data_IF_117284251504
#
_entry.id   IF_117284251504
#
_cell.length_a   1.000
_cell.length_b   1.000
_cell.length_c   1.000
_cell.angle_alpha   90.00
_cell.angle_beta   90.00
_cell.angle_gamma   90.00
#
_symmetry.space_group_name_H-M   'P 1'
#
loop_
_entity.id
_entity.type
_entity.pdbx_description
1 polymer ?
#
# COMPACT_ATOMS: atom_id res chain seq x y z
N UNK A 1 16.39 -5.92 3.64
CA UNK A 1 15.40 -7.02 3.74
C UNK A 1 14.22 -7.77 4.78
N UNK A 2 14.13 -7.77 5.78
CA UNK A 2 13.33 -8.20 6.86
C UNK A 2 12.05 -7.09 6.91
N UNK A 3 11.95 -5.91 6.35
CA UNK A 3 10.60 -4.95 6.47
C UNK A 3 10.15 -5.64 5.05
N UNK A 4 10.87 -5.52 3.79
CA UNK A 4 10.69 -6.19 2.28
C UNK A 4 10.30 -7.40 2.42
N UNK A 5 10.40 -8.69 3.20
CA UNK A 5 9.95 -9.70 3.42
C UNK A 5 8.54 -9.91 4.30
N UNK A 6 8.72 -9.31 5.29
CA UNK A 6 7.47 -8.87 5.68
C UNK A 6 6.28 -8.22 5.44
N UNK A 7 6.15 -7.04 4.54
CA UNK A 7 5.50 -6.32 3.48
C UNK A 7 4.80 -7.11 2.31
N UNK A 8 5.65 -7.66 1.60
CA UNK A 8 5.33 -7.93 0.22
C UNK A 8 5.77 -9.55 0.39
N UNK A 9 5.95 -10.02 1.51
CA UNK A 9 6.36 -11.88 1.58
C UNK A 9 5.15 -12.45 1.27
N UNK A 10 4.80 -13.87 1.98
CA UNK A 10 3.28 -14.61 2.01
C UNK A 10 2.71 -14.20 3.32
N UNK A 11 2.80 -13.88 4.49
CA UNK A 11 2.41 -12.95 5.24
C UNK A 11 1.79 -11.55 5.11
N UNK A 12 2.17 -10.84 3.77
CA UNK A 12 2.07 -9.71 3.76
C UNK A 12 1.42 -9.43 1.95
N UNK A 13 1.65 -8.82 1.18
CA UNK A 13 0.91 -9.05 -0.37
C UNK A 13 1.06 -10.30 -1.10
N UNK A 14 2.16 -11.25 -0.46
CA UNK A 14 2.13 -12.61 -1.27
C UNK A 14 2.83 -12.53 -2.52
N UNK A 15 3.92 -11.33 -2.81
CA UNK A 15 4.36 -11.01 -3.81
C UNK A 15 5.98 -11.58 -4.17
N UNK A 16 6.93 -11.05 -2.78
CA UNK A 16 8.36 -11.46 -2.65
C UNK A 16 8.50 -12.09 -1.50
N UNK A 17 9.18 -13.33 -2.35
CA UNK A 17 9.38 -14.07 -1.06
C UNK A 17 10.89 -14.07 -0.30
N UNK A 18 11.78 -13.12 -1.04
CA UNK A 18 13.10 -12.84 -0.38
C UNK A 18 13.83 -12.05 -1.19
N UNK A 19 14.75 -10.88 -1.10
CA UNK A 19 15.91 -10.18 -1.60
C UNK A 19 17.24 -10.39 -1.45
N UNK A 20 18.12 -10.35 -2.43
CA UNK A 20 19.40 -10.55 -2.25
C UNK A 20 20.14 -9.66 -3.13
N UNK A 21 21.47 -9.62 -2.61
CA UNK A 21 22.33 -8.27 -3.50
C UNK A 21 23.25 -9.82 -4.57
N UNK A 22 24.11 -9.71 -5.68
CA UNK A 22 24.66 -10.62 -5.88
C UNK A 22 26.02 -10.06 -5.78
N UNK A 23 27.08 -10.56 -5.36
CA UNK A 23 28.64 -9.89 -5.56
C UNK A 23 29.05 -9.73 -6.90
N UNK A 24 28.51 -10.44 -7.38
CA UNK A 24 29.06 -10.79 -9.22
C UNK A 24 28.86 -9.55 -10.26
N UNK A 25 27.84 -8.64 -9.79
CA UNK A 25 27.40 -7.39 -10.93
C UNK A 25 26.95 -6.01 -9.84
N UNK A 26 27.29 -6.98 -8.09
CA UNK A 26 26.19 -5.33 -7.33
C UNK A 26 24.94 -5.54 -7.45
N UNK A 27 23.91 -5.84 -7.96
CA UNK A 27 22.99 -5.81 -8.39
C UNK A 27 21.46 -6.47 -7.05
N UNK A 28 20.57 -5.95 -6.99
CA UNK A 28 19.56 -6.57 -6.31
C UNK A 28 18.13 -7.26 -7.14
N UNK A 29 18.71 -8.30 -6.43
CA UNK A 29 17.50 -9.21 -7.21
C UNK A 29 16.05 -9.33 -6.24
N UNK A 30 14.79 -9.76 -6.67
CA UNK A 30 13.58 -10.21 -6.02
C UNK A 30 13.33 -11.96 -6.18
N UNK A 31 13.33 -12.68 -5.15
CA UNK A 31 12.84 -13.71 -5.68
C UNK A 31 11.38 -13.65 -4.78
N UNK A 32 10.50 -14.23 -6.27
CA UNK A 32 8.57 -14.12 -6.60
C UNK A 32 8.64 -15.12 -4.96
N UNK A 33 7.42 -15.59 -4.83
CA UNK A 33 6.40 -16.41 -4.23
C UNK A 33 6.25 -17.44 -5.18
N UNK A 34 6.57 -17.27 -6.06
CA UNK A 34 6.14 -18.11 -7.39
C UNK A 34 7.62 -18.50 -7.88
N UNK A 35 8.63 -18.71 -7.50
CA UNK A 35 9.84 -18.98 -7.62
C UNK A 35 10.80 -18.15 -8.67
N UNK A 36 10.19 -17.45 -9.40
CA UNK A 36 10.70 -16.46 -10.16
C UNK A 36 11.62 -15.64 -9.40
N UNK A 37 13.25 -15.14 -10.02
CA UNK A 37 13.95 -14.42 -9.71
C UNK A 37 14.29 -13.27 -10.61
N UNK A 38 14.05 -12.27 -10.60
CA UNK A 38 14.08 -10.83 -10.98
C UNK A 38 14.95 -10.02 -10.33
N UNK A 39 15.56 -9.23 -11.49
CA UNK A 39 16.24 -8.01 -11.15
C UNK A 39 15.58 -6.68 -10.74
N UNK A 40 16.15 -5.91 -10.04
CA UNK A 40 15.18 -4.84 -9.83
C UNK A 40 14.93 -3.83 -10.59
N UNK A 41 15.59 -3.49 -11.78
CA UNK A 41 15.65 -2.87 -13.23
C UNK A 41 14.51 -3.44 -13.79
N UNK A 42 14.06 -5.08 -13.92
CA UNK A 42 13.03 -6.07 -14.68
C UNK A 42 11.63 -5.67 -14.00
N UNK A 43 11.73 -4.85 -13.07
CA UNK A 43 10.42 -5.13 -12.04
C UNK A 43 9.38 -3.96 -12.70
N UNK A 44 7.84 -4.44 -13.04
CA UNK A 44 6.77 -3.86 -13.62
C UNK A 44 6.72 -2.63 -12.49
N UNK A 45 5.89 -1.48 -12.85
CA UNK A 45 6.52 -0.10 -12.31
C UNK A 45 5.16 -0.31 -11.04
N UNK A 46 4.58 -1.21 -10.91
CA UNK A 46 3.46 -1.29 -9.56
C UNK A 46 4.36 -2.64 -8.63
N UNK A 47 4.99 -3.13 -8.91
CA UNK A 47 6.33 -3.94 -8.00
C UNK A 47 7.18 -2.25 -7.49
N UNK A 48 7.50 -2.26 -8.54
CA UNK A 48 8.53 -1.13 -8.13
C UNK A 48 8.61 -0.36 -7.52
N UNK A 49 7.10 -0.14 -7.38
CA UNK A 49 6.74 1.27 -6.71
C UNK A 49 6.48 0.70 -5.13
N UNK A 50 6.27 -0.81 -4.90
CA UNK A 50 5.82 -1.06 -3.62
C UNK A 50 7.39 -1.60 -3.06
N UNK A 51 7.93 -2.07 -3.81
CA UNK A 51 9.20 -2.28 -3.12
C UNK A 51 9.63 -0.98 -3.02
N UNK A 52 9.98 0.39 -3.41
CA UNK A 52 10.50 1.62 -3.27
C UNK A 52 9.86 1.90 -1.55
N UNK A 53 8.42 2.12 -1.55
CA UNK A 53 7.52 2.81 -0.62
C UNK A 53 8.76 2.03 0.54
N UNK A 54 8.63 0.25 0.55
CA UNK A 54 9.04 -0.78 1.84
C UNK A 54 10.23 -0.35 2.18
N UNK A 55 11.08 -0.03 1.09
CA UNK A 55 12.84 -0.11 0.63
C UNK A 55 13.08 1.82 1.34
N UNK A 56 12.50 2.60 1.13
CA UNK A 56 12.64 3.97 1.84
C UNK A 56 12.03 3.98 3.22
N UNK A 57 11.43 3.58 3.69
CA UNK A 57 10.18 3.55 5.10
C UNK A 57 11.48 2.54 6.09
N UNK A 58 11.76 1.86 5.17
CA UNK A 58 12.45 0.60 6.40
C UNK A 58 14.15 1.34 6.25
N UNK A 59 14.44 1.86 5.28
CA UNK A 59 15.80 2.72 5.50
C UNK A 59 15.45 4.03 6.11
N UNK A 60 14.43 4.52 6.05
CA UNK A 60 14.19 5.91 7.21
C UNK A 60 14.24 5.24 8.83
N UNK A 61 13.57 4.36 8.99
CA UNK A 61 13.66 3.55 10.13
C UNK A 61 14.36 2.94 10.68
N UNK A 62 15.57 2.51 9.58
CA UNK A 62 16.99 2.24 10.45
C UNK A 62 18.09 3.48 10.64
N UNK A 63 17.99 4.55 9.47
CA UNK A 63 18.89 5.69 10.16
C UNK A 63 18.29 6.36 11.44
N UNK A 64 17.43 6.50 11.36
CA UNK A 64 16.49 7.03 12.83
C UNK A 64 16.96 6.15 13.87
N UNK A 65 16.73 4.68 14.14
CA UNK A 65 16.56 3.80 15.18
C UNK A 65 17.62 2.81 15.53
N UNK A 66 18.31 2.42 14.74
CA UNK A 66 19.35 1.30 14.20
C UNK A 66 19.87 0.93 15.45
N UNK A 67 20.82 1.94 15.65
CA UNK A 67 21.94 1.92 16.93
C UNK A 67 20.80 1.39 18.06
N UNK A 68 19.74 2.21 18.39
CA UNK A 68 18.73 1.12 19.69
C UNK A 68 18.04 0.04 19.41
N UNK A 69 17.54 -0.73 18.20
CA UNK A 69 16.61 -1.48 17.80
C UNK A 69 17.14 -2.20 16.99
N UNK A 70 18.33 -2.39 16.19
CA UNK A 70 18.62 -3.09 15.47
C UNK A 70 17.89 -3.05 14.08
N UNK A 71 17.86 -4.68 14.16
CA UNK A 71 17.19 -5.18 12.93
C UNK A 71 15.70 -4.94 12.64
N UNK A 72 15.46 -4.35 14.24
CA UNK A 72 13.84 -4.48 14.38
C UNK A 72 13.85 -3.17 14.69
N UNK A 73 14.10 -2.24 13.80
CA UNK A 73 14.10 -0.76 13.70
C UNK A 73 13.00 -0.15 13.40
N UNK A 74 12.27 -1.04 11.80
CA UNK A 74 10.86 -1.02 11.32
C UNK A 74 10.25 -0.83 12.11
N UNK A 75 10.01 -2.20 12.88
CA UNK A 75 8.48 -2.10 13.87
C UNK A 75 8.61 -1.32 15.34
N UNK A 76 9.86 -0.89 15.49
CA UNK A 76 9.43 0.31 16.68
C UNK A 76 9.94 1.81 16.53
N UNK A 77 10.32 1.89 15.24
CA UNK A 77 10.01 3.80 15.04
C UNK A 77 8.79 4.22 14.67
N UNK A 78 8.35 5.21 15.57
CA UNK A 78 7.18 5.80 15.59
C UNK A 78 7.47 7.42 14.53
N UNK A 79 6.26 7.42 13.79
CA UNK A 79 6.59 8.34 13.07
C UNK A 79 4.83 8.67 11.93
N UNK A 80 4.92 9.42 11.48
CA UNK A 80 3.34 9.72 10.19
C UNK A 80 3.89 9.67 9.14
N UNK A 81 3.84 8.71 7.58
CA UNK A 81 4.05 9.28 6.99
C UNK A 81 2.37 9.24 5.74
N UNK A 82 3.22 10.22 5.09
CA UNK A 82 1.74 11.02 3.80
C UNK A 82 2.57 9.43 2.80
N UNK A 83 1.40 9.35 1.72
CA UNK A 83 1.52 8.86 0.54
C UNK A 83 0.56 9.17 -0.21
N UNK A 84 0.98 9.96 -1.02
CA UNK A 84 -0.31 10.32 -2.21
C UNK A 84 -0.06 8.79 -3.40
N UNK A 85 -2.07 8.86 -3.75
CA UNK A 85 -2.23 8.01 -4.57
C UNK A 85 -1.28 6.66 -4.66
N UNK A 86 -1.80 5.98 -3.33
CA UNK A 86 -1.17 4.67 -2.78
C UNK A 86 -1.43 3.69 -3.85
N UNK A 87 -2.54 4.26 -4.77
CA UNK A 87 -3.02 3.11 -5.72
C UNK A 87 -2.45 2.57 -7.07
N UNK A 88 -1.74 4.14 -7.31
CA UNK A 88 -1.44 4.00 -8.60
C UNK A 88 -0.27 3.07 -9.07
N UNK A 89 -0.88 2.60 -10.43
CA UNK A 89 -0.18 1.16 -11.23
C UNK A 89 -0.13 -0.17 -10.44
N UNK A 90 -0.73 0.10 -9.33
CA UNK A 90 -1.30 -1.47 -8.77
C UNK A 90 -2.26 -2.42 -9.15
N UNK A 91 -1.85 -3.28 -9.92
CA UNK A 91 -3.01 -4.71 -9.80
C UNK A 91 -3.92 -4.13 -8.83
N UNK A 92 -5.14 -4.52 -8.98
CA UNK A 92 -6.46 -4.67 -7.92
C UNK A 92 -6.06 -5.69 -6.87
N UNK A 93 -5.47 -7.03 -6.96
CA UNK A 93 -4.85 -7.51 -5.64
C UNK A 93 -4.48 -7.36 -4.78
N UNK A 94 -3.35 -6.05 -5.18
CA UNK A 94 -2.22 -5.56 -4.37
C UNK A 94 -3.14 -4.25 -3.77
N UNK A 95 -4.16 -3.95 -4.54
CA UNK A 95 -4.84 -2.42 -3.73
C UNK A 95 -5.46 -2.69 -2.40
N UNK A 96 -6.03 -4.22 -2.48
CA UNK A 96 -6.76 -4.77 -1.34
C UNK A 96 -5.62 -5.52 0.05
N UNK A 97 -4.19 -5.66 -0.24
CA UNK A 97 -3.35 -5.86 0.49
C UNK A 97 -2.48 -4.95 0.81
N UNK A 98 -2.17 -3.50 0.54
CA UNK A 98 -1.27 -3.32 0.65
C UNK A 98 -1.34 -2.27 2.06
N UNK A 99 -2.48 -1.44 2.47
CA UNK A 99 -2.75 -0.92 3.57
C UNK A 99 -2.25 -1.97 4.78
N UNK A 100 -2.70 -2.73 4.66
CA UNK A 100 -2.86 -3.77 5.89
C UNK A 100 -1.24 -4.18 6.09
N UNK A 101 -0.67 -5.16 4.57
CA UNK A 101 0.91 -5.06 4.80
C UNK A 101 1.68 -4.01 5.51
N UNK A 102 1.77 -2.67 4.65
CA UNK A 102 2.26 -1.53 5.38
C UNK A 102 1.78 -1.87 6.88
N UNK A 103 0.90 -1.23 7.64
CA UNK A 103 0.52 -1.54 9.23
C UNK A 103 1.00 -2.25 9.66
N UNK A 104 0.78 -3.61 9.19
CA UNK A 104 1.80 -5.00 9.85
C UNK A 104 3.17 -4.71 10.03
N UNK A 105 3.58 -4.42 8.82
CA UNK A 105 5.03 -4.33 9.20
C UNK A 105 5.64 -3.32 9.45
N UNK A 106 4.82 -1.77 9.68
CA UNK A 106 5.21 -0.66 11.14
C UNK A 106 4.55 -0.22 11.38
N UNK A 107 4.11 -0.98 12.60
CA UNK A 107 2.69 -0.35 13.36
C UNK A 107 2.99 0.45 14.27
N UNK A 108 4.41 0.94 14.38
CA UNK A 108 4.31 2.11 15.25
C UNK A 108 4.41 3.37 14.05
N UNK A 109 4.13 3.30 13.14
CA UNK A 109 3.65 4.47 11.78
C UNK A 109 2.32 4.32 11.83
N UNK A 110 1.75 5.94 11.69
CA UNK A 110 0.77 6.22 10.45
C UNK A 110 0.72 7.24 9.81
N UNK A 111 -0.12 6.04 8.99
CA UNK A 111 -0.24 6.20 7.52
C UNK A 111 -0.97 6.91 7.23
N UNK A 112 -0.95 7.91 6.28
CA UNK A 112 -2.13 9.28 5.89
C UNK A 112 -2.14 8.81 4.39
N UNK A 113 -2.99 8.49 3.38
CA UNK A 113 -3.06 8.30 2.00
C UNK A 113 -3.91 8.39 1.66
N UNK A 114 -3.97 9.21 -0.13
CA UNK A 114 -4.75 9.23 -0.56
C UNK A 114 -5.19 8.36 -1.52
N UNK A 115 -5.64 8.09 -2.16
CA UNK A 115 -6.77 7.07 -2.84
C UNK A 115 -7.94 7.21 -3.74
N UNK A 116 -8.07 7.03 -5.32
CA UNK A 116 -8.85 6.69 -5.99
C UNK A 116 -9.48 5.78 -6.25
N UNK A 117 -8.56 5.02 -5.86
CA UNK A 117 -9.36 3.06 -5.48
C UNK A 117 -10.43 2.95 -4.98
N UNK A 118 -11.57 2.01 -5.41
CA UNK A 118 -12.50 1.48 -4.80
C UNK A 118 -11.61 0.31 -3.79
N UNK A 119 -11.15 0.17 -4.49
CA UNK A 119 -10.93 -1.46 -3.63
C UNK A 119 -9.90 -1.28 -2.43
N UNK A 120 -8.64 -0.26 -2.44
CA UNK A 120 -8.20 -0.08 -1.11
C UNK A 120 -9.31 1.04 -0.31
N UNK A 121 -9.86 1.36 -0.69
CA UNK A 121 -11.13 2.16 0.52
C UNK A 121 -11.71 0.77 1.02
N UNK A 122 -11.70 -0.23 0.47
CA UNK A 122 -13.13 -1.20 0.74
C UNK A 122 -12.27 -2.32 1.87
N UNK A 123 -10.91 -2.35 1.94
CA UNK A 123 -9.97 -3.36 2.65
C UNK A 123 -9.56 -2.24 3.69
N UNK A 124 -10.32 -1.22 4.56
CA UNK A 124 -10.14 -0.47 5.75
C UNK A 124 -10.69 -1.12 6.34
N UNK A 125 -10.41 -1.62 7.47
CA UNK A 125 -11.59 -2.08 8.72
C UNK A 125 -11.53 -1.14 9.19
N UNK A 126 -13.06 -1.65 9.41
CA UNK A 126 -13.85 -0.13 10.35
C UNK A 126 -13.31 -0.57 11.92
N UNK A 127 -12.50 0.19 12.21
CA UNK A 127 -12.04 0.07 13.82
C UNK A 127 -11.52 1.81 13.67
N UNK A 128 -11.66 2.29 15.44
CA UNK A 128 -11.59 3.54 15.99
C UNK A 128 -9.87 3.76 15.22
N UNK A 129 -9.09 3.35 15.01
CA UNK A 129 -7.69 3.55 14.69
C UNK A 129 -8.04 4.12 13.10
N UNK A 130 -8.35 3.51 12.13
CA UNK A 130 -8.71 3.60 10.90
C UNK A 130 -9.99 4.16 10.51
N UNK A 131 -9.73 5.55 9.68
CA UNK A 131 -10.87 6.27 9.00
C UNK A 131 -10.90 6.72 7.97
N UNK A 132 -11.72 6.48 7.06
CA UNK A 132 -11.51 7.05 5.28
C UNK A 132 -12.56 8.14 5.88
N UNK A 133 -12.01 9.09 4.42
CA UNK A 133 -12.52 10.63 4.46
C UNK A 133 -12.53 10.68 3.07
N UNK A 134 -14.36 11.24 2.63
CA UNK A 134 -14.42 11.88 1.30
C UNK A 134 -13.46 13.42 1.20
N UNK A 135 -13.06 13.75 0.80
CA UNK A 135 -12.89 15.12 0.54
C UNK A 135 -13.75 15.88 -0.57
N UNK A 136 -14.06 17.04 -0.56
CA UNK A 136 -14.85 17.90 -0.88
C UNK A 136 -14.69 18.97 -1.10
N UNK A 137 -14.58 19.91 -2.31
CA UNK A 137 -14.43 21.29 -2.63
C UNK A 137 -15.95 22.13 -3.12
N UNK A 138 -16.32 22.40 -2.48
CA UNK A 138 -17.54 23.14 -3.34
C UNK A 138 -17.91 24.75 -3.14
N UNK A 139 -17.90 25.52 -3.72
CA UNK A 139 -17.82 27.45 -3.33
C UNK A 139 -17.05 27.41 -2.57
N UNK A 140 -15.80 27.58 -3.44
CA UNK A 140 -14.28 27.71 -2.30
C UNK A 140 -13.87 27.00 -0.91
N UNK A 141 -14.74 26.19 -0.58
CA UNK A 141 -14.66 25.52 0.94
C UNK A 141 -14.44 24.27 0.80
N UNK A 142 -13.51 23.85 1.49
CA UNK A 142 -13.02 22.74 1.93
C UNK A 142 -13.90 21.86 2.72
N UNK A 143 -14.81 20.83 2.62
CA UNK A 143 -15.08 20.00 3.45
C UNK A 143 -14.60 18.53 3.47
N UNK A 144 -15.03 17.48 4.78
CA UNK A 144 -14.86 16.27 4.84
C UNK A 144 -15.82 15.75 5.05
N UNK A 145 -15.74 14.50 4.72
CA UNK A 145 -16.58 13.60 5.18
C UNK A 145 -16.69 12.06 5.48
N UNK A 146 -16.78 11.64 7.06
CA UNK A 146 -16.18 10.21 7.10
C UNK A 146 -16.99 9.10 6.59
N UNK A 147 -16.31 8.18 5.77
CA UNK A 147 -16.88 7.27 5.15
C UNK A 147 -16.83 5.66 5.76
N UNK A 148 -17.73 4.96 5.90
CA UNK A 148 -18.02 3.52 6.46
C UNK A 148 -17.69 2.61 4.87
N UNK A 149 -16.65 1.97 4.76
CA UNK A 149 -16.77 1.81 2.94
C UNK A 149 -15.48 0.29 3.42
N UNK A 150 -15.58 -0.71 4.46
CA UNK A 150 -15.69 -1.87 4.80
C UNK A 150 -15.89 -2.71 4.21
N UNK A 151 -15.38 -4.09 3.25
CA UNK A 151 -16.23 -4.91 2.95
C UNK A 151 -16.84 -4.47 1.66
N UNK A 152 -17.61 -3.38 1.41
CA UNK A 152 -18.45 -2.74 0.29
C UNK A 152 -17.37 -3.37 -1.18
N UNK A 153 -18.45 -3.70 -1.95
CA UNK A 153 -17.94 -3.87 -3.36
C UNK A 153 -17.48 -2.37 -4.13
N UNK A 154 -16.88 -3.30 -4.84
CA UNK A 154 -16.03 -1.45 -5.77
C UNK A 154 -17.40 -0.61 -6.47
N UNK A 155 -18.47 -1.73 -7.19
CA UNK A 155 -19.46 -0.65 -7.97
C UNK A 155 -20.36 0.02 -7.22
N UNK A 156 -20.51 -0.30 -5.26
CA UNK A 156 -21.39 0.35 -4.77
C UNK A 156 -20.58 1.49 -4.83
N UNK A 157 -19.51 1.39 -3.92
CA UNK A 157 -18.27 2.53 -3.49
C UNK A 157 -18.21 3.79 -4.45
N UNK A 158 -17.93 3.42 -5.82
CA UNK A 158 -18.27 4.43 -7.08
C UNK A 158 -19.16 4.82 -7.53
N UNK A 159 -20.31 4.51 -6.94
CA UNK A 159 -22.00 4.92 -7.23
C UNK A 159 -22.01 5.67 -5.54
N UNK A 160 -21.95 5.40 -4.49
CA UNK A 160 -22.69 5.83 -2.97
C UNK A 160 -21.95 7.12 -2.75
N UNK A 161 -20.52 6.77 -3.02
CA UNK A 161 -19.40 7.51 -2.35
C UNK A 161 -18.30 8.41 -3.51
N UNK A 162 -18.04 8.04 -4.80
CA UNK A 162 -17.46 8.59 -5.49
C UNK A 162 -18.28 9.39 -7.01
N UNK A 163 -19.75 9.77 -6.24
CA UNK A 163 -20.60 10.62 -7.66
C UNK A 163 -20.36 9.57 -8.82
N UNK A 164 -20.38 8.65 -9.22
CA UNK A 164 -20.16 8.04 -10.48
C UNK A 164 -21.45 7.23 -10.82
N UNK A 165 -22.25 7.98 -11.88
CA UNK A 165 -23.72 7.58 -12.23
C UNK A 165 -23.21 6.34 -12.66
N UNK A 166 -24.63 4.96 -11.90
CA UNK A 166 -24.37 3.24 -12.43
C UNK A 166 -24.48 4.09 -14.15
N UNK A 167 -23.60 2.78 -14.40
CA UNK A 167 -23.56 2.31 -15.89
C UNK A 167 -24.89 1.75 -16.41
N UNK A 168 -25.43 2.86 -17.14
CA UNK A 168 -26.64 2.20 -18.21
C UNK A 168 -26.27 0.90 -18.81
N UNK A 169 -26.29 -0.24 -18.36
CA UNK A 169 -25.99 -1.60 -19.00
C UNK A 169 -27.14 -1.83 -20.45
N UNK A 170 -27.21 -0.51 -21.19
CA UNK A 170 -28.27 -0.67 -22.27
C UNK A 170 -27.11 -1.88 -22.98
N UNK A 171 -27.25 -2.85 -22.97
CA UNK A 171 -26.94 -3.94 -24.10
C UNK A 171 -27.73 -3.82 -25.34
N UNK A 172 -26.56 -2.75 -26.55
CA UNK A 172 -27.48 -2.94 -27.32
C UNK A 172 -27.45 -4.23 -27.97
N UNK A 173 -28.51 -4.88 -28.55
CA UNK A 173 -29.14 -6.07 -29.04
C UNK A 173 -28.62 -5.99 -30.70
#
# INVERSE_FOLDING_TARGET
>A
RKAVVSALGPDGCSIIEDMKVRDNDNEVYFIFCDGREVRSDLLSDGYRRLVSIVIDLAFRCALLNKVMYGDEAYKQTHGTVIIDEIDEHLHPELQVRILKALHNTFPKIQFIVSTHAPLVMSSVENTPENVVYKLEYNDGVYSHKELNTYGLDASTIMQVYMDQPPRDLAIDN
#
